data_IF_412295661717
#
_entry.id   IF_412295661717
#
_cell.length_a   1.000
_cell.length_b   1.000
_cell.length_c   1.000
_cell.angle_alpha   90.00
_cell.angle_beta   90.00
_cell.angle_gamma   90.00
#
_symmetry.space_group_name_H-M   'P 1'
#
loop_
_entity.id
_entity.type
_entity.pdbx_description
1 polymer ?
#
# COMPACT_ATOMS: atom_id res chain seq x y z
N UNK A 1 -15.78 13.18 -11.56
CA UNK A 1 -13.85 13.28 -12.06
C UNK A 1 -13.52 12.29 -11.14
N UNK A 2 -13.51 10.97 -11.60
CA UNK A 2 -12.57 10.03 -10.75
C UNK A 2 -11.73 10.56 -10.31
N UNK A 3 -11.81 10.68 -8.73
CA UNK A 3 -10.47 11.50 -8.20
C UNK A 3 -9.20 10.27 -8.16
N UNK A 4 -8.45 11.04 -9.03
CA UNK A 4 -7.32 10.76 -9.70
C UNK A 4 -6.28 10.77 -8.53
N UNK A 5 -6.29 10.70 -7.25
CA UNK A 5 -6.05 11.37 -5.76
C UNK A 5 -5.56 9.55 -5.29
N UNK A 6 -4.22 9.63 -6.07
CA UNK A 6 -3.08 8.11 -5.82
C UNK A 6 -2.79 8.57 -4.03
N UNK A 7 -2.46 7.49 -3.26
CA UNK A 7 -2.26 7.99 -1.80
C UNK A 7 -0.76 7.31 -1.78
N UNK A 8 -0.03 7.70 -1.13
CA UNK A 8 1.32 6.89 -0.68
C UNK A 8 1.39 6.27 0.85
N UNK A 9 1.58 4.82 0.97
CA UNK A 9 1.66 4.29 2.50
C UNK A 9 3.03 3.96 2.30
N UNK A 10 3.83 5.18 3.08
CA UNK A 10 4.84 4.81 3.97
C UNK A 10 5.03 4.32 4.98
N UNK A 11 5.81 3.27 4.94
CA UNK A 11 5.92 2.29 6.55
C UNK A 11 5.20 0.87 5.89
N UNK A 12 4.72 0.46 4.93
CA UNK A 12 3.56 -0.48 4.36
C UNK A 12 3.84 -1.50 4.71
N UNK A 13 4.91 -2.13 5.04
CA UNK A 13 5.50 -3.36 5.58
C UNK A 13 5.48 -3.70 7.25
N UNK A 14 5.21 -2.16 8.11
CA UNK A 14 4.86 -2.08 9.17
C UNK A 14 3.58 -2.32 9.66
N UNK A 15 3.61 -2.68 11.10
CA UNK A 15 2.08 -2.87 11.45
C UNK A 15 0.84 -2.05 10.94
N UNK A 16 0.85 -0.75 11.52
CA UNK A 16 -0.31 0.16 10.87
C UNK A 16 -0.30 0.44 9.25
N UNK A 17 1.11 0.76 8.58
CA UNK A 17 1.17 0.32 7.42
C UNK A 17 0.54 -0.83 6.34
N UNK A 18 0.43 -2.07 6.65
CA UNK A 18 0.05 -3.03 6.23
C UNK A 18 -1.70 -3.18 6.70
N UNK A 19 -2.12 -3.23 7.33
CA UNK A 19 -3.21 -2.44 7.91
C UNK A 19 -4.27 -1.63 6.86
N UNK A 20 -3.12 -0.29 6.23
CA UNK A 20 -3.86 0.73 5.91
C UNK A 20 -3.58 0.20 3.81
N UNK A 21 -2.76 -0.48 3.89
CA UNK A 21 -2.36 -1.22 2.76
C UNK A 21 -3.49 -2.56 2.09
N UNK A 22 -3.86 -3.03 3.47
CA UNK A 22 -5.56 -4.01 3.17
C UNK A 22 -6.39 -3.61 2.95
N UNK A 23 -6.66 -2.45 3.63
CA UNK A 23 -8.10 -1.68 3.62
C UNK A 23 -8.07 -0.76 2.39
N UNK A 24 -6.60 -0.44 2.02
CA UNK A 24 -7.19 0.11 0.35
C UNK A 24 -7.26 -0.69 -0.57
N UNK A 25 -6.50 -1.67 -0.83
CA UNK A 25 -6.53 -2.66 -1.48
C UNK A 25 -8.06 -3.01 -1.86
N UNK A 26 -8.74 -2.99 -0.47
CA UNK A 26 -10.13 -4.16 -0.29
C UNK A 26 -11.20 -3.02 -0.97
N UNK A 27 -10.47 -1.66 -1.25
CA UNK A 27 -11.86 -0.60 -1.44
C UNK A 27 -11.27 -0.32 -3.11
N UNK A 28 -10.52 -0.70 -3.80
CA UNK A 28 -10.14 -0.83 -5.21
C UNK A 28 -9.35 1.11 -5.42
N UNK A 29 -8.72 1.12 -4.22
CA UNK A 29 -8.16 2.58 -4.40
C UNK A 29 -6.74 2.25 -5.01
N UNK A 30 -6.41 3.63 -5.78
CA UNK A 30 -5.04 3.47 -6.13
C UNK A 30 -3.62 4.26 -5.43
N UNK A 31 -3.20 2.86 -4.74
CA UNK A 31 -2.14 3.11 -3.51
C UNK A 31 -0.84 2.58 -4.32
N UNK A 32 0.04 3.68 -3.63
CA UNK A 32 1.51 2.91 -3.90
C UNK A 32 2.49 3.29 -2.61
N UNK A 33 2.92 1.80 -2.43
CA UNK A 33 3.21 1.05 -0.94
C UNK A 33 4.83 1.49 -1.07
N UNK A 34 5.78 2.02 -0.21
CA UNK A 34 6.94 2.47 0.46
C UNK A 34 7.49 2.16 1.28
N UNK A 35 8.40 1.96 1.51
CA UNK A 35 9.30 1.54 2.33
C UNK A 35 10.41 1.67 2.23
N UNK A 36 11.30 1.88 3.67
CA UNK A 36 13.23 1.54 3.19
C UNK A 36 13.70 0.80 2.45
N UNK A 37 13.27 -0.98 2.64
CA UNK A 37 13.79 -2.13 2.84
C UNK A 37 12.55 -2.21 1.29
N UNK A 38 13.50 -2.44 0.22
CA UNK A 38 12.80 -2.48 -1.12
C UNK A 38 11.90 -4.00 -1.41
N UNK A 39 12.87 -5.09 -0.47
CA UNK A 39 11.75 -6.41 -0.76
C UNK A 39 10.73 -6.41 0.47
N UNK A 40 10.84 -6.28 1.19
CA UNK A 40 9.88 -6.34 2.31
C UNK A 40 8.89 -5.56 1.77
N UNK A 41 9.11 -4.47 1.33
CA UNK A 41 7.71 -3.50 0.35
C UNK A 41 7.20 -4.08 -0.97
N UNK A 42 7.73 -4.76 -1.48
CA UNK A 42 7.71 -5.57 -2.40
C UNK A 42 7.06 -7.20 -1.89
N UNK A 43 7.02 -7.54 -0.83
CA UNK A 43 6.41 -8.44 -0.44
C UNK A 43 5.00 -8.79 -0.05
N UNK A 44 4.57 -7.46 0.34
CA UNK A 44 3.26 -6.66 0.89
C UNK A 44 3.23 -6.71 -0.79
N UNK A 45 3.27 -5.67 -1.54
CA UNK A 45 2.62 -5.65 -3.27
C UNK A 45 2.13 -7.58 -3.37
N UNK A 46 3.03 -7.94 -3.50
CA UNK A 46 3.24 -9.37 -3.94
C UNK A 46 1.26 -10.02 -3.07
N UNK A 47 1.69 -9.94 -1.85
CA UNK A 47 0.55 -10.32 -0.99
C UNK A 47 -1.10 -9.34 -1.14
N UNK A 48 -1.54 -8.51 -1.74
CA UNK A 48 -2.21 -7.51 -2.06
C UNK A 48 -2.70 -7.98 -3.55
N UNK A 49 -2.19 -8.42 -4.44
CA UNK A 49 -2.80 -8.89 -5.91
C UNK A 49 -3.34 -10.03 -5.85
#
# INVERSE_FOLDING_TARGET
>A
MADDSQFLVYGAYGYTGRLVAEEAADRELDVVLAGRDAKRTRDVADELD
#
